data_IF_105354405436
#
_entry.id   IF_105354405436
#
_cell.length_a   1.000
_cell.length_b   1.000
_cell.length_c   1.000
_cell.angle_alpha   90.00
_cell.angle_beta   90.00
_cell.angle_gamma   90.00
#
_symmetry.space_group_name_H-M   'P 1'
#
loop_
_entity.id
_entity.type
_entity.pdbx_description
1 polymer ?
#
# COMPACT_ATOMS: atom_id res chain seq x y z
N UNK A 1 21.53 -5.94 4.21
CA UNK A 1 21.08 -4.46 4.60
C UNK A 1 21.17 -3.36 5.24
N UNK A 2 21.73 -2.89 5.67
CA UNK A 2 21.00 -1.88 6.54
C UNK A 2 20.41 -0.67 6.08
N UNK A 3 19.15 -0.05 7.12
CA UNK A 3 18.14 0.54 6.67
C UNK A 3 18.01 1.62 7.89
N UNK A 4 19.14 2.42 8.59
CA UNK A 4 18.99 2.95 9.53
C UNK A 4 18.02 3.64 9.63
N UNK A 5 17.58 4.19 10.32
CA UNK A 5 16.24 5.18 11.02
C UNK A 5 14.96 4.00 10.48
N UNK A 6 14.91 3.30 10.12
CA UNK A 6 14.00 2.38 9.85
C UNK A 6 12.59 2.24 11.17
N UNK A 7 11.71 2.89 10.98
CA UNK A 7 11.14 3.22 12.21
C UNK A 7 10.18 1.58 12.53
N UNK A 8 10.31 1.57 13.95
CA UNK A 8 9.50 0.58 15.19
C UNK A 8 8.27 1.16 15.31
N UNK A 9 7.81 1.65 14.35
CA UNK A 9 6.35 2.10 14.73
C UNK A 9 5.35 1.21 14.12
N UNK A 10 4.36 0.04 14.76
CA UNK A 10 4.22 -0.74 14.05
C UNK A 10 3.02 -0.41 13.29
N UNK A 11 2.54 0.77 13.14
CA UNK A 11 1.34 1.58 12.08
C UNK A 11 1.98 2.35 11.17
N UNK A 12 3.15 1.88 10.92
CA UNK A 12 4.08 2.33 9.38
C UNK A 12 3.88 1.03 8.56
N UNK A 13 4.44 1.09 7.28
CA UNK A 13 4.18 0.24 6.22
C UNK A 13 5.47 0.67 5.15
N UNK A 14 6.55 1.31 5.87
CA UNK A 14 7.85 1.98 5.04
C UNK A 14 8.10 1.24 3.68
N UNK A 15 7.84 0.10 3.83
CA UNK A 15 8.68 -0.52 2.63
C UNK A 15 7.50 -1.51 0.98
N UNK A 16 8.04 -1.41 0.18
CA UNK A 16 7.12 -1.62 -0.85
C UNK A 16 7.74 -2.23 -2.32
N UNK A 17 7.87 -3.42 -3.07
CA UNK A 17 8.39 -3.85 -3.94
C UNK A 17 7.81 -3.56 -5.25
N UNK A 18 7.84 -2.99 -6.49
CA UNK A 18 7.09 -2.35 -7.62
C UNK A 18 7.72 -3.63 -8.37
N UNK A 19 6.89 -3.52 -9.52
CA UNK A 19 6.77 -4.54 -10.50
C UNK A 19 7.62 -4.13 -11.57
N UNK A 20 8.74 -3.09 -11.07
CA UNK A 20 10.17 -3.18 -12.19
C UNK A 20 11.37 -3.71 -11.07
N UNK A 21 10.60 -4.62 -10.09
CA UNK A 21 11.98 -4.74 -9.25
C UNK A 21 12.49 -4.04 -8.40
N UNK A 22 11.88 -2.93 -7.96
CA UNK A 22 12.30 -1.51 -7.35
C UNK A 22 12.17 -1.78 -5.96
N UNK A 23 12.50 -1.71 -4.52
CA UNK A 23 12.31 -1.71 -3.26
C UNK A 23 12.27 -0.18 -3.02
N UNK A 24 10.93 0.45 -3.09
CA UNK A 24 11.61 1.66 -1.70
C UNK A 24 11.37 1.35 -0.33
N UNK A 25 12.31 2.11 0.30
CA UNK A 25 12.37 1.65 1.69
C UNK A 25 12.39 3.50 2.07
N UNK A 26 11.06 3.58 2.83
CA UNK A 26 11.35 5.07 4.13
C UNK A 26 11.91 5.07 4.99
N UNK A 27 12.77 6.06 5.53
CA UNK A 27 13.64 6.16 6.65
C UNK A 27 13.52 7.12 6.88
N UNK A 28 12.41 7.49 8.09
CA UNK A 28 12.61 8.49 8.13
C UNK A 28 11.81 9.86 7.09
N UNK A 29 12.18 11.40 6.93
CA UNK A 29 12.08 12.28 6.26
C UNK A 29 12.63 11.53 4.77
N UNK A 30 13.09 10.59 4.27
CA UNK A 30 13.69 10.00 3.25
C UNK A 30 13.35 9.01 3.09
N UNK A 31 12.98 8.56 1.26
CA UNK A 31 13.02 7.67 0.46
C UNK A 31 13.73 7.81 -0.19
N UNK A 32 14.40 6.09 -0.19
CA UNK A 32 15.67 5.57 -0.92
C UNK A 32 14.65 4.50 -1.88
N UNK A 33 14.76 4.16 -3.12
CA UNK A 33 14.84 3.17 -4.03
C UNK A 33 16.00 2.31 -4.31
N UNK A 34 16.22 0.95 -4.43
CA UNK A 34 16.65 0.08 -4.52
C UNK A 34 16.75 -0.95 -5.63
N UNK A 35 17.45 -1.12 -6.44
CA UNK A 35 17.22 -1.82 -7.72
C UNK A 35 17.83 -2.72 -7.50
N UNK A 36 17.03 -3.81 -7.04
CA UNK A 36 17.32 -5.61 -7.12
C UNK A 36 18.03 -5.97 -8.45
N UNK A 37 18.23 -5.27 -9.70
CA UNK A 37 18.93 -6.22 -10.97
C UNK A 37 20.14 -5.65 -11.36
N UNK A 38 20.64 -4.13 -10.29
CA UNK A 38 21.73 -3.92 -10.46
C UNK A 38 22.31 -3.76 -8.70
N UNK A 39 22.03 -3.84 -8.00
CA UNK A 39 22.22 -3.50 -6.69
C UNK A 39 22.51 -1.97 -6.53
N UNK A 40 21.66 -0.96 -7.03
CA UNK A 40 21.50 0.47 -6.91
C UNK A 40 20.96 1.13 -6.08
N UNK A 41 21.19 1.97 -5.05
CA UNK A 41 20.74 2.21 -3.93
C UNK A 41 20.37 4.25 -4.86
N UNK A 42 19.02 4.87 -5.26
CA UNK A 42 18.85 5.99 -5.31
C UNK A 42 18.17 6.89 -4.28
N UNK A 43 18.30 7.59 -4.15
CA UNK A 43 17.30 8.90 -2.96
C UNK A 43 16.23 9.26 -4.16
N UNK A 44 14.84 9.04 -3.83
CA UNK A 44 14.07 9.35 -4.11
C UNK A 44 13.33 10.46 -4.11
N UNK A 45 13.31 10.93 -2.39
CA UNK A 45 12.96 12.03 -1.98
C UNK A 45 13.24 12.34 -0.70
N UNK A 46 13.84 13.74 -0.56
CA UNK A 46 13.86 14.31 0.67
C UNK A 46 12.71 15.18 1.34
N UNK A 47 12.09 14.98 2.80
CA UNK A 47 11.07 15.74 2.82
C UNK A 47 11.84 17.09 3.27
N UNK A 48 12.09 18.12 2.78
CA UNK A 48 12.57 19.73 3.03
C UNK A 48 12.03 20.10 4.96
N UNK A 49 11.10 19.66 5.18
CA UNK A 49 10.28 19.43 6.72
C UNK A 49 10.43 19.37 7.61
N UNK A 50 11.35 17.85 7.33
CA UNK A 50 11.49 16.77 8.14
C UNK A 50 10.39 15.90 8.29
N UNK A 51 9.29 16.12 7.85
CA UNK A 51 8.57 15.22 7.59
C UNK A 51 8.88 13.40 7.86
N UNK A 52 8.38 13.18 8.34
CA UNK A 52 8.85 11.56 8.31
C UNK A 52 8.01 10.46 7.32
N UNK A 53 8.20 9.91 6.09
CA UNK A 53 7.34 9.17 5.28
C UNK A 53 6.87 7.77 5.93
N UNK A 54 5.52 7.57 6.09
CA UNK A 54 4.83 6.30 7.13
C UNK A 54 4.82 5.25 6.11
N UNK A 55 4.43 5.39 4.99
CA UNK A 55 4.28 4.24 4.16
C UNK A 55 4.85 4.79 2.60
N UNK A 56 4.79 3.39 1.67
CA UNK A 56 5.00 3.49 0.59
C UNK A 56 4.31 2.80 -0.25
N UNK A 57 3.76 3.18 -1.91
CA UNK A 57 3.01 2.23 -2.50
C UNK A 57 3.02 2.38 -4.07
N UNK A 58 3.78 1.26 -5.04
CA UNK A 58 3.68 1.75 -6.04
C UNK A 58 2.77 1.29 -6.68
N UNK A 59 1.86 1.83 -8.03
CA UNK A 59 1.39 1.89 -8.56
C UNK A 59 1.56 0.76 -9.45
N UNK A 60 0.48 -0.62 -10.41
CA UNK A 60 0.98 -1.92 -10.43
C UNK A 60 1.94 -1.64 -11.67
N UNK A 61 2.21 -0.75 -12.31
CA UNK A 61 2.60 -0.46 -13.36
C UNK A 61 4.04 -0.10 -13.11
N UNK A 62 4.71 0.30 -11.77
CA UNK A 62 5.94 0.62 -11.35
C UNK A 62 6.39 1.74 -11.44
N UNK A 63 5.13 3.10 -12.87
CA UNK A 63 5.77 3.83 -12.85
C UNK A 63 6.05 4.99 -12.00
N UNK A 64 4.92 4.95 -11.60
CA UNK A 64 4.96 6.06 -10.05
C UNK A 64 4.63 5.37 -9.12
N UNK A 65 5.03 6.17 -7.64
CA UNK A 65 4.65 5.20 -6.61
C UNK A 65 4.29 6.80 -5.52
N UNK A 66 3.68 6.28 -4.46
CA UNK A 66 2.86 7.02 -3.66
C UNK A 66 3.86 7.23 -2.29
N UNK A 67 3.75 7.83 -1.46
CA UNK A 67 4.74 8.56 -0.25
C UNK A 67 3.58 8.95 0.71
N UNK A 68 2.88 8.11 1.81
CA UNK A 68 2.14 8.74 2.68
C UNK A 68 3.09 9.17 3.91
N UNK A 69 2.56 10.40 4.20
CA UNK A 69 3.29 11.40 5.05
C UNK A 69 2.46 11.39 6.36
N UNK A 70 3.46 11.67 7.76
CA UNK A 70 3.07 12.02 9.54
C UNK A 70 2.29 13.08 9.46
N UNK A 71 2.04 13.96 9.11
CA UNK A 71 0.95 14.94 8.31
C UNK A 71 -0.63 14.89 7.90
N UNK A 72 -0.25 13.81 7.02
CA UNK A 72 -1.73 13.39 6.45
C UNK A 72 -1.90 14.06 4.89
N UNK A 73 -0.57 14.65 4.49
CA UNK A 73 -0.27 14.41 3.57
C UNK A 73 0.54 13.13 2.15
N UNK A 74 -0.22 13.10 1.07
CA UNK A 74 0.49 12.23 0.17
C UNK A 74 1.32 12.99 -0.90
N UNK A 75 1.93 12.16 -1.59
CA UNK A 75 3.19 12.65 -2.37
C UNK A 75 3.00 11.60 -3.18
N UNK A 76 3.31 12.10 -4.91
CA UNK A 76 3.31 11.33 -5.84
C UNK A 76 4.38 11.32 -6.65
N UNK A 77 5.37 10.65 -6.63
CA UNK A 77 6.79 10.48 -7.71
C UNK A 77 6.57 9.72 -8.11
N UNK A 78 7.34 10.07 -9.93
CA UNK A 78 7.69 9.64 -11.12
C UNK A 78 8.99 8.64 -10.52
N UNK A 79 8.91 7.58 -10.87
CA UNK A 79 10.22 6.72 -10.16
C UNK A 79 11.18 6.52 -11.17
N UNK A 80 11.17 6.92 -12.23
CA UNK A 80 11.93 6.93 -13.49
C UNK A 80 13.16 8.07 -13.27
N UNK A 81 11.97 9.31 -13.20
CA UNK A 81 12.17 10.62 -13.64
C UNK A 81 13.00 10.96 -12.22
N UNK A 82 12.34 10.34 -11.42
CA UNK A 82 12.60 10.80 -10.24
C UNK A 82 12.19 12.02 -9.11
N UNK A 83 11.29 12.34 -9.97
CA UNK A 83 10.58 13.93 -10.21
C UNK A 83 9.12 13.97 -9.11
N UNK A 84 8.81 15.16 -8.30
CA UNK A 84 7.58 14.87 -7.55
C UNK A 84 6.65 15.31 -8.58
N UNK A 85 5.50 14.46 -8.86
CA UNK A 85 4.42 15.26 -9.84
C UNK A 85 3.28 15.86 -8.96
N UNK A 86 2.83 15.18 -8.01
CA UNK A 86 1.93 16.06 -6.94
C UNK A 86 2.18 15.87 -5.54
N UNK A 87 1.64 16.84 -4.68
CA UNK A 87 0.62 16.44 -3.42
C UNK A 87 -0.96 16.06 -3.28
N UNK A 88 -1.32 15.38 -3.06
CA UNK A 88 -2.35 14.43 -2.46
C UNK A 88 -3.11 14.95 -0.89
N UNK A 89 -3.76 15.93 -0.59
CA UNK A 89 -4.39 16.49 1.00
C UNK A 89 -5.74 15.96 1.13
N UNK A 90 -6.13 15.64 2.05
CA UNK A 90 -7.04 15.48 3.06
C UNK A 90 -7.21 14.72 4.38
N UNK A 91 -6.65 13.80 4.21
CA UNK A 91 -6.57 13.83 5.70
C UNK A 91 -5.74 14.36 6.92
N UNK A 92 -6.37 14.41 7.87
CA UNK A 92 -6.07 15.48 9.05
C UNK A 92 -4.83 14.98 9.63
N UNK A 93 -4.47 13.48 9.77
CA UNK A 93 -3.38 13.01 10.77
C UNK A 93 -2.65 11.78 9.37
N UNK A 94 -1.52 11.79 10.12
CA UNK A 94 -0.71 10.46 9.31
C UNK A 94 -1.59 9.66 8.35
N UNK A 95 -0.72 9.32 7.39
CA UNK A 95 -1.59 8.72 5.82
C UNK A 95 -0.36 6.94 6.52
N UNK A 96 -0.95 5.77 7.20
CA UNK A 96 -0.27 4.73 7.50
C UNK A 96 -0.77 3.92 6.41
N UNK A 97 -1.30 3.55 5.47
CA UNK A 97 -1.23 2.99 4.14
C UNK A 97 -1.94 3.39 3.32
N UNK A 98 -1.83 2.68 2.26
CA UNK A 98 -1.62 3.20 0.53
C UNK A 98 -2.17 1.33 -0.07
N UNK A 99 -3.20 1.55 -0.84
CA UNK A 99 -3.31 0.88 -1.76
C UNK A 99 -3.85 1.54 -3.03
N UNK A 100 -3.37 0.92 -4.66
CA UNK A 100 -4.12 0.97 -5.60
C UNK A 100 -5.51 0.26 -5.87
N UNK A 101 -5.29 1.14 -7.24
CA UNK A 101 -6.82 0.33 -8.38
C UNK A 101 -6.74 1.62 -9.27
N UNK A 102 -6.00 0.71 -10.04
CA UNK A 102 -5.59 1.25 -11.36
C UNK A 102 -5.04 2.90 -11.27
N UNK A 103 -5.67 4.04 -11.24
CA UNK A 103 -5.69 5.34 -11.37
C UNK A 103 -6.23 5.86 -9.99
N UNK A 104 -7.08 5.44 -9.39
CA UNK A 104 -7.41 5.57 -8.03
C UNK A 104 -6.33 5.16 -6.74
N UNK A 105 -5.89 6.05 -6.23
CA UNK A 105 -5.29 5.43 -5.23
C UNK A 105 -6.26 5.58 -3.83
N UNK A 106 -6.19 4.37 -3.05
CA UNK A 106 -7.10 4.73 -1.35
C UNK A 106 -5.96 4.78 -0.09
N UNK A 107 -6.09 5.58 0.54
CA UNK A 107 -5.08 6.51 1.42
C UNK A 107 -5.69 5.75 2.90
N UNK A 108 -5.22 5.06 4.00
CA UNK A 108 -5.71 4.74 5.49
C UNK A 108 -5.28 5.37 6.39
N UNK A 109 -5.84 5.97 7.22
CA UNK A 109 -4.92 7.48 8.36
C UNK A 109 -5.72 6.98 9.72
N UNK A 110 -4.97 7.61 10.30
CA UNK A 110 -4.70 7.43 12.15
C UNK A 110 -6.18 8.23 12.07
N UNK A 111 -6.73 9.41 11.42
CA UNK A 111 -7.79 10.06 11.61
C UNK A 111 -9.51 8.97 11.28
N UNK A 112 -9.26 7.86 11.45
CA UNK A 112 -9.74 6.72 12.03
C UNK A 112 -10.50 6.32 10.05
N UNK A 113 -10.32 7.19 8.94
CA UNK A 113 -11.08 7.45 7.75
C UNK A 113 -10.37 6.62 6.57
N UNK A 114 -11.12 6.42 5.33
CA UNK A 114 -10.18 5.94 4.20
C UNK A 114 -10.84 6.84 3.22
N UNK A 115 -9.61 7.63 2.40
CA UNK A 115 -10.30 8.23 1.36
C UNK A 115 -9.42 7.71 0.24
N UNK A 116 -10.36 8.13 -1.29
CA UNK A 116 -10.78 7.70 -2.36
C UNK A 116 -9.64 8.96 -3.59
N UNK A 117 -8.75 8.38 -4.03
CA UNK A 117 -8.13 9.49 -4.58
C UNK A 117 -8.22 9.39 -6.10
N UNK A 118 -8.48 10.13 -7.21
CA UNK A 118 -8.35 10.04 -8.62
C UNK A 118 -6.97 11.01 -8.92
N UNK A 119 -6.27 10.25 -8.76
CA UNK A 119 -4.67 10.84 -9.39
C UNK A 119 -4.32 11.75 -10.46
N UNK A 120 -5.57 11.88 -11.35
CA UNK A 120 -5.54 12.82 -12.79
C UNK A 120 -6.34 13.93 -12.23
N UNK A 121 -7.18 14.01 -11.40
CA UNK A 121 -7.86 15.24 -11.34
C UNK A 121 -7.60 16.11 -10.16
N UNK A 122 -7.46 17.25 -10.47
CA UNK A 122 -7.06 18.37 -9.63
C UNK A 122 -7.89 18.63 -8.79
N UNK A 123 -9.16 17.81 -8.08
CA UNK A 123 -9.81 17.04 -6.87
C UNK A 123 -9.76 16.37 -6.72
N UNK A 124 -8.45 15.79 -5.75
CA UNK A 124 -7.87 14.24 -5.84
C UNK A 124 -8.99 13.65 -5.32
N UNK A 125 -9.79 14.02 -4.35
CA UNK A 125 -10.63 13.23 -3.22
C UNK A 125 -11.65 12.74 -3.80
N UNK A 126 -12.29 11.99 -4.25
CA UNK A 126 -13.25 11.64 -4.97
C UNK A 126 -14.39 10.61 -4.12
N UNK A 127 -14.13 9.99 -3.19
CA UNK A 127 -14.40 9.49 -1.79
C UNK A 127 -13.79 9.10 -0.31
N UNK A 128 -15.23 8.97 0.58
CA UNK A 128 -14.81 9.16 1.88
C UNK A 128 -15.50 7.69 2.48
N UNK A 129 -14.22 6.73 2.92
CA UNK A 129 -14.77 5.95 3.71
C UNK A 129 -14.85 5.77 5.21
N UNK A 130 -16.02 5.92 5.67
CA UNK A 130 -15.89 6.05 6.96
C UNK A 130 -16.90 5.30 7.98
N UNK A 131 -17.26 5.44 9.66
CA UNK A 131 -18.11 5.21 10.39
C UNK A 131 -17.56 3.06 10.38
N UNK A 132 -16.46 2.63 9.74
CA UNK A 132 -16.12 1.36 9.84
C UNK A 132 -14.96 1.31 10.65
N UNK A 133 -13.97 2.41 11.39
CA UNK A 133 -13.21 2.45 12.48
C UNK A 133 -12.95 3.34 13.42
N UNK A 134 -12.81 3.31 14.51
CA UNK A 134 -12.59 4.48 15.42
C UNK A 134 -11.49 4.41 16.22
N UNK A 135 -10.64 3.63 15.41
CA UNK A 135 -8.87 4.16 15.82
C UNK A 135 -8.75 4.41 13.97
N UNK A 136 -7.06 4.32 14.23
CA UNK A 136 -6.33 3.92 13.04
C UNK A 136 -6.43 3.19 12.31
N UNK A 137 -6.29 3.46 10.92
CA UNK A 137 -6.63 2.78 9.84
C UNK A 137 -5.06 1.83 9.55
N UNK A 138 -4.82 0.78 9.64
CA UNK A 138 -3.34 0.48 9.90
C UNK A 138 -3.07 -0.46 8.59
N UNK A 139 -4.32 -1.24 8.01
CA UNK A 139 -3.69 -1.63 6.69
C UNK A 139 -5.30 -1.93 5.96
N UNK A 140 -5.02 -1.30 4.42
CA UNK A 140 -5.45 -1.62 3.25
C UNK A 140 -5.17 -2.56 2.14
N UNK A 141 -6.52 -3.54 1.89
CA UNK A 141 -5.68 -4.13 0.63
C UNK A 141 -7.09 -4.50 -0.77
N UNK A 142 -6.29 -4.24 -1.44
CA UNK A 142 -7.93 -4.89 -2.13
C UNK A 142 -7.73 -6.50 -2.77
N UNK A 143 -8.86 -6.94 -2.98
CA UNK A 143 -9.06 -8.08 -3.64
C UNK A 143 -8.76 -8.50 -5.22
N UNK A 144 -8.49 -9.55 -5.65
CA UNK A 144 -7.55 -9.96 -7.21
C UNK A 144 -8.91 -9.00 -8.14
N UNK A 145 -9.69 -9.15 -7.79
CA UNK A 145 -10.72 -8.52 -9.01
C UNK A 145 -11.54 -6.96 -8.34
N UNK A 146 -10.75 -5.99 -7.81
CA UNK A 146 -11.19 -5.08 -6.99
C UNK A 146 -12.42 -4.70 -6.84
N UNK A 147 -13.10 -5.83 -6.44
CA UNK A 147 -14.68 -6.07 -6.27
C UNK A 147 -14.82 -5.35 -5.01
N UNK A 148 -13.37 -5.55 -3.50
CA UNK A 148 -13.78 -5.27 -2.12
C UNK A 148 -12.95 -4.76 -1.79
N UNK A 149 -12.36 -4.01 -1.49
CA UNK A 149 -11.60 -3.58 -0.16
C UNK A 149 -11.73 -3.81 0.81
N UNK A 150 -10.76 -4.56 1.93
CA UNK A 150 -10.53 -4.57 3.16
C UNK A 150 -9.40 -3.58 4.02
N UNK A 151 -10.19 -3.43 5.25
CA UNK A 151 -9.35 -2.41 5.98
C UNK A 151 -9.23 -3.21 7.13
N UNK A 152 -7.76 -3.18 7.84
CA UNK A 152 -7.54 -3.61 9.54
C UNK A 152 -7.50 -2.54 10.23
N UNK A 153 -7.64 -2.37 11.46
CA UNK A 153 -7.91 -1.03 12.49
C UNK A 153 -6.86 -1.05 13.46
N UNK A 154 -6.32 -0.70 14.34
CA UNK A 154 -6.31 -0.26 15.65
C UNK A 154 -7.40 -0.64 17.30
N UNK A 155 -8.63 -0.50 15.98
CA UNK A 155 -9.88 -0.73 17.09
C UNK A 155 -10.09 -2.32 16.96
N UNK A 156 -9.15 -3.44 16.40
CA UNK A 156 -9.24 -4.72 16.37
C UNK A 156 -10.31 -5.01 15.50
N UNK A 157 -10.97 -4.12 14.61
CA UNK A 157 -12.06 -4.60 13.14
C UNK A 157 -11.34 -4.54 12.33
N UNK A 158 -11.88 -5.33 11.47
CA UNK A 158 -11.79 -5.98 10.00
C UNK A 158 -12.84 -5.34 9.46
N UNK A 159 -12.88 -4.37 8.25
CA UNK A 159 -14.22 -3.87 7.16
C UNK A 159 -13.85 -4.14 5.76
N UNK A 160 -14.76 -4.90 5.31
CA UNK A 160 -15.10 -4.94 4.00
C UNK A 160 -16.05 -3.63 3.54
N UNK A 161 -15.60 -3.52 2.25
CA UNK A 161 -16.13 -2.04 1.58
C UNK A 161 -16.39 -2.46 0.05
N UNK A 162 -17.73 -2.09 -0.78
CA UNK A 162 -18.00 -2.67 -1.49
C UNK A 162 -18.40 -1.29 -2.59
N UNK A 163 -17.49 -0.58 -3.50
CA UNK A 163 -17.55 0.22 -3.77
C UNK A 163 -17.61 0.75 -5.13
N UNK A 164 -18.18 -0.72 -5.67
CA UNK A 164 -18.48 -0.84 -7.39
C UNK A 164 -19.62 0.61 -7.37
N UNK A 165 -19.17 0.84 -9.08
CA UNK A 165 -20.45 1.73 -9.29
C UNK A 165 -20.28 3.13 -8.62
N UNK A 166 -19.20 3.63 -7.61
CA UNK A 166 -18.95 4.30 -7.41
C UNK A 166 -18.07 5.69 -7.84
N UNK A 167 -17.47 5.11 -8.74
CA UNK A 167 -16.11 5.33 -10.06
C UNK A 167 -17.09 6.35 -10.89
N UNK A 168 -16.69 7.71 -10.53
CA UNK A 168 -17.30 8.58 -11.47
C UNK A 168 -16.69 8.41 -13.01
N UNK A 169 -17.19 8.19 -14.09
CA UNK A 169 -17.00 8.05 -15.30
C UNK A 169 -16.48 9.29 -16.07
N UNK A 170 -16.10 9.90 -15.30
CA UNK A 170 -15.51 11.37 -15.63
C UNK A 170 -14.78 11.32 -17.11
N UNK A 171 -14.26 10.52 -18.04
CA UNK A 171 -13.93 10.35 -19.32
C UNK A 171 -12.86 11.33 -20.22
N UNK A 172 -11.90 12.12 -19.17
CA UNK A 172 -10.86 12.76 -19.51
C UNK A 172 -9.72 13.02 -18.81
N UNK A 173 -9.03 11.80 -19.00
CA UNK A 173 -7.97 12.10 -18.07
C UNK A 173 -6.76 12.51 -18.80
N UNK A 174 -6.08 13.47 -17.55
CA UNK A 174 -4.78 14.24 -18.52
C UNK A 174 -3.66 13.43 -18.45
N UNK A 175 -3.67 11.79 -18.66
CA UNK A 175 -2.62 11.17 -19.10
C UNK A 175 -3.43 10.52 -20.63
N UNK A 176 -4.99 10.73 -20.67
CA UNK A 176 -5.06 10.40 -22.10
C UNK A 176 -4.63 11.49 -22.84
N UNK A 177 -4.69 12.81 -22.40
CA UNK A 177 -3.73 13.96 -23.15
C UNK A 177 -2.81 13.79 -23.04
N UNK A 178 -1.73 13.34 -22.60
CA UNK A 178 -0.42 13.19 -22.77
C UNK A 178 0.07 12.09 -23.46
N UNK A 179 -0.79 11.16 -23.21
CA UNK A 179 -0.26 9.95 -24.36
C UNK A 179 -0.63 10.26 -25.96
N UNK A 180 -1.65 11.04 -26.13
CA UNK A 180 -2.49 11.59 -27.54
C UNK A 180 -0.97 12.82 -28.10
N UNK A 181 -0.71 13.00 -27.31
CA UNK A 181 0.67 14.32 -28.26
C UNK A 181 1.24 13.63 -29.01
N UNK A 182 1.86 12.18 -28.88
CA UNK A 182 2.75 11.62 -29.36
C UNK A 182 2.93 11.05 -30.96
N UNK A 183 1.40 11.37 -31.63
CA UNK A 183 1.30 11.04 -33.04
C UNK A 183 0.91 11.72 -33.82
N UNK A 184 1.24 13.42 -33.89
CA UNK A 184 0.78 13.80 -35.20
C UNK A 184 1.70 15.07 -34.98
N UNK A 185 2.62 14.91 -35.76
CA UNK A 185 3.49 15.65 -36.45
C UNK A 185 3.33 15.46 -38.35
N UNK A 186 2.65 16.00 -38.30
CA UNK A 186 2.19 16.47 -40.38
C UNK A 186 0.81 17.42 -40.51
N UNK A 187 1.52 18.60 -40.70
CA UNK A 187 0.67 19.41 -41.26
C UNK A 187 0.28 20.62 -41.04
N UNK A 188 0.72 22.27 -40.63
CA UNK A 188 -0.10 22.92 -40.53
C UNK A 188 0.64 23.94 -41.50
N UNK A 189 -0.03 24.11 -42.57
CA UNK A 189 -0.04 25.09 -43.58
C UNK A 189 -0.55 26.68 -42.98
N UNK A 190 -0.06 28.00 -43.14
CA UNK A 190 0.01 28.89 -42.74
C UNK A 190 -0.93 29.79 -43.36
N UNK A 191 -1.90 30.25 -42.79
CA UNK A 191 -2.93 31.44 -43.01
C UNK A 191 -2.61 32.63 -41.96
N UNK A 192 -2.15 33.64 -42.22
CA UNK A 192 -2.43 35.00 -41.63
C UNK A 192 -3.38 35.36 -41.52
N UNK A 193 -4.23 35.27 -40.54
CA UNK A 193 -5.32 36.72 -40.59
C UNK A 193 -5.54 37.82 -39.57
N UNK A 194 -5.19 39.08 -39.76
CA UNK A 194 -5.03 40.13 -38.56
C UNK A 194 -6.39 40.29 -38.19
N UNK A 195 -6.80 40.31 -36.74
CA UNK A 195 -7.42 41.31 -36.87
C UNK A 195 -7.65 42.21 -35.45
N UNK A 196 -7.80 43.72 -36.05
CA UNK A 196 -7.90 44.28 -34.75
C UNK A 196 -8.55 44.76 -33.58
N UNK A 197 -8.10 44.44 -32.55
CA UNK A 197 -8.47 44.47 -31.43
C UNK A 197 -8.98 46.21 -30.84
N UNK A 198 -10.00 46.63 -30.94
CA UNK A 198 -10.98 47.80 -30.49
C UNK A 198 -10.59 47.76 -28.89
N UNK A 199 -9.90 48.62 -28.07
CA UNK A 199 -10.10 48.88 -26.68
C UNK A 199 -11.35 49.27 -25.71
N UNK A 200 -11.92 48.58 -25.23
CA UNK A 200 -13.36 49.20 -24.77
C UNK A 200 -13.15 48.61 -23.12
N UNK A 201 -13.15 49.67 -22.38
CA UNK A 201 -12.92 49.74 -20.67
C UNK A 201 -13.86 49.10 -20.22
N UNK A 202 -13.56 48.13 -19.38
CA UNK A 202 -14.32 47.51 -19.01
C UNK A 202 -13.89 47.65 -17.68
N UNK A 203 -15.00 47.58 -16.65
CA UNK A 203 -15.17 48.43 -15.36
C UNK A 203 -14.87 47.36 -14.75
N UNK A 204 -13.79 47.44 -13.81
CA UNK A 204 -13.03 46.64 -12.99
C UNK A 204 -13.97 46.28 -11.55
N UNK A 205 -14.66 46.88 -11.20
CA UNK A 205 -15.25 46.87 -10.08
C UNK A 205 -16.60 45.87 -9.92
N UNK A 206 -17.27 45.37 -11.32
CA UNK A 206 -18.69 44.54 -12.10
C UNK A 206 -17.53 43.05 -11.64
N UNK A 207 -16.35 43.04 -11.93
CA UNK A 207 -16.03 41.46 -12.06
C UNK A 207 -15.19 41.43 -10.96
N UNK A 208 -14.91 42.05 -10.02
CA UNK A 208 -14.94 41.59 -8.38
C UNK A 208 -15.59 41.23 -7.72
N UNK A 209 -17.16 41.71 -7.95
CA UNK A 209 -18.20 41.44 -7.26
C UNK A 209 -18.75 39.61 -7.67
N UNK A 210 -18.59 39.09 -8.69
CA UNK A 210 -18.43 38.05 -9.51
C UNK A 210 -17.45 37.20 -8.99
N UNK A 211 -16.55 37.32 -9.12
CA UNK A 211 -15.40 36.25 -8.40
C UNK A 211 -15.94 36.31 -7.06
N UNK A 212 -15.90 37.40 -6.15
CA UNK A 212 -16.40 36.74 -4.70
C UNK A 212 -17.78 35.89 -4.61
N UNK A 213 -18.53 36.33 -5.14
CA UNK A 213 -19.83 35.34 -5.16
C UNK A 213 -19.40 34.01 -6.19
N UNK A 214 -18.99 33.89 -7.01
CA UNK A 214 -18.14 32.40 -7.57
C UNK A 214 -17.38 31.61 -6.05
N UNK A 215 -17.04 32.34 -5.97
CA UNK A 215 -15.52 31.94 -4.51
C UNK A 215 -16.27 31.22 -3.33
N UNK A 216 -17.41 32.15 -3.69
CA UNK A 216 -18.78 31.96 -2.38
C UNK A 216 -19.53 30.77 -2.32
N UNK A 217 -19.90 30.68 -3.86
CA UNK A 217 -20.74 29.33 -4.68
C UNK A 217 -19.57 27.84 -4.50
N UNK A 218 -18.49 28.04 -4.89
CA UNK A 218 -17.33 27.29 -4.72
C UNK A 218 -16.91 26.45 -3.39
N UNK A 219 -16.77 27.51 -2.20
CA UNK A 219 -17.07 27.06 -0.95
C UNK A 219 -18.32 26.25 -0.29
N UNK A 220 -19.17 26.76 -0.69
CA UNK A 220 -20.30 26.12 -0.57
C UNK A 220 -20.73 24.78 -1.07
N UNK A 221 -20.21 24.85 -2.23
CA UNK A 221 -20.53 23.74 -2.97
C UNK A 221 -19.69 22.39 -2.45
N UNK A 222 -17.97 22.83 -2.23
CA UNK A 222 -17.37 22.25 -1.88
C UNK A 222 -17.62 21.18 -0.07
N UNK A 223 -18.34 22.18 0.45
CA UNK A 223 -18.83 21.65 2.05
C UNK A 223 -20.06 20.54 1.75
N UNK A 224 -20.60 20.73 0.58
CA UNK A 224 -21.80 19.83 0.26
C UNK A 224 -21.43 18.62 -0.17
N UNK A 225 -20.52 18.61 -1.09
CA UNK A 225 -19.84 17.25 -1.57
C UNK A 225 -19.41 16.29 -0.50
N UNK A 226 -18.55 16.17 0.46
CA UNK A 226 -18.18 15.57 1.41
C UNK A 226 -18.85 15.03 2.18
N UNK A 227 -20.78 15.68 2.65
CA UNK A 227 -21.77 15.06 3.20
C UNK A 227 -22.18 13.73 2.91
N UNK A 228 -22.20 13.91 2.01
CA UNK A 228 -23.52 13.24 0.97
C UNK A 228 -22.51 11.62 0.36
N UNK A 229 -21.41 11.87 0.20
CA UNK A 229 -20.41 10.59 -0.24
C UNK A 229 -20.00 9.67 0.80
N UNK A 230 -20.27 9.55 1.98
CA UNK A 230 -19.36 8.68 2.85
C UNK A 230 -20.71 7.43 2.54
N UNK A 231 -19.14 6.25 1.91
CA UNK A 231 -19.46 4.85 2.03
C UNK A 231 -19.44 4.66 3.60
N UNK A 232 -20.63 3.41 3.99
CA UNK A 232 -19.89 2.73 5.42
C UNK A 232 -19.59 1.40 4.76
N UNK A 233 -18.56 0.80 5.75
CA UNK A 233 -18.90 -1.11 5.70
C UNK A 233 -19.85 -1.73 5.20
N UNK A 234 -19.75 -2.79 4.37
CA UNK A 234 -20.91 -3.59 4.02
C UNK A 234 -20.61 -4.31 5.15
N UNK A 235 -19.88 -5.30 5.48
CA UNK A 235 -19.08 -6.12 6.76
C UNK A 235 -18.21 -5.32 7.72
N UNK A 236 -18.16 -5.68 9.19
CA UNK A 236 -17.60 -5.03 10.35
C UNK A 236 -17.52 -6.30 10.81
N UNK A 237 -15.86 -6.92 11.23
CA UNK A 237 -15.51 -8.04 11.50
C UNK A 237 -15.00 -8.05 12.90
N UNK A 238 -15.43 -8.24 14.29
CA UNK A 238 -15.44 -8.05 15.70
C UNK A 238 -14.54 -9.32 15.97
N UNK A 239 -13.65 -9.45 15.34
CA UNK A 239 -13.62 -11.27 15.35
C UNK A 239 -12.08 -11.18 16.20
N UNK A 240 -11.06 -9.76 16.48
CA UNK A 240 -9.92 -10.29 16.66
C UNK A 240 -9.98 -9.41 18.45
N UNK A 241 -9.10 -9.81 18.97
CA UNK A 241 -8.47 -9.59 20.35
C UNK A 241 -7.25 -8.04 20.56
N UNK A 242 -6.88 -8.15 19.36
CA UNK A 242 -6.04 -7.36 18.94
C UNK A 242 -5.77 -6.46 18.00
N UNK A 243 -4.94 -5.32 18.05
CA UNK A 243 -4.75 -4.55 16.79
C UNK A 243 -4.37 -5.39 15.40
N UNK A 244 -5.48 -5.61 14.02
CA UNK A 244 -5.39 -5.28 13.11
C UNK A 244 -4.25 -5.18 12.09
N UNK A 245 -3.49 -5.50 11.38
CA UNK A 245 -1.72 -4.93 10.90
C UNK A 245 -2.40 -5.68 9.47
N UNK A 246 -1.93 -7.00 9.70
CA UNK A 246 -1.39 -8.20 8.95
C UNK A 246 -2.68 -8.39 8.23
N UNK A 247 -3.21 -7.97 6.84
CA UNK A 247 -4.40 -8.52 6.34
C UNK A 247 -4.19 -8.50 4.70
N UNK A 248 -4.06 -9.51 3.76
CA UNK A 248 -3.85 -9.95 2.72
C UNK A 248 -5.06 -10.61 1.86
N UNK A 249 -5.09 -10.44 0.91
CA UNK A 249 -6.50 -11.57 -0.29
C UNK A 249 -5.57 -13.02 -0.38
N UNK A 250 -6.68 -13.97 -0.48
CA UNK A 250 -5.80 -14.95 -1.08
C UNK A 250 -5.63 -14.85 -2.68
N UNK A 251 -4.53 -15.27 -3.08
CA UNK A 251 -4.29 -15.19 -4.67
C UNK A 251 -5.01 -16.14 -5.36
N UNK A 252 -5.28 -17.87 -4.95
CA UNK A 252 -6.71 -18.57 -5.60
C UNK A 252 -8.06 -18.39 -5.34
N UNK A 253 -8.38 -17.75 -4.14
CA UNK A 253 -9.70 -17.41 -3.59
C UNK A 253 -9.83 -15.95 -3.47
N UNK A 254 -10.39 -15.16 -4.48
CA UNK A 254 -10.92 -13.82 -4.41
C UNK A 254 -11.84 -13.70 -3.10
N UNK A 255 -12.24 -14.49 -2.35
CA UNK A 255 -13.52 -14.36 -2.02
C UNK A 255 -12.65 -14.44 -0.23
N UNK A 256 -11.28 -14.91 0.08
CA UNK A 256 -10.85 -15.81 0.75
C UNK A 256 -10.13 -14.64 1.65
N UNK A 257 -10.05 -13.57 2.68
CA UNK A 257 -9.41 -12.96 3.29
C UNK A 257 -8.34 -13.71 4.38
N UNK A 258 -7.36 -13.49 4.08
CA UNK A 258 -6.51 -13.57 5.68
C UNK A 258 -6.23 -12.53 6.65
N UNK A 259 -6.19 -12.48 7.66
CA UNK A 259 -6.14 -11.28 8.90
C UNK A 259 -5.53 -11.92 9.75
N UNK A 260 -4.19 -11.26 10.41
CA UNK A 260 -3.58 -11.05 11.69
C UNK A 260 -3.53 -10.17 12.52
N UNK A 261 -3.96 -10.86 14.22
CA UNK A 261 -4.46 -10.41 15.44
C UNK A 261 -2.53 -10.14 15.73
N UNK A 262 -2.54 -8.69 16.38
CA UNK A 262 -1.22 -8.19 17.01
C UNK A 262 -1.32 -8.90 18.64
N UNK A 263 -0.76 -8.29 19.28
CA UNK A 263 -0.81 -8.24 20.68
C UNK A 263 -1.99 -8.74 21.68
N UNK A 264 -2.21 -9.70 22.46
CA UNK A 264 -3.35 -9.96 23.19
C UNK A 264 -3.82 -11.44 22.21
N UNK A 265 -3.95 -11.08 21.14
CA UNK A 265 -4.75 -12.06 19.53
C UNK A 265 -3.87 -13.30 19.43
N UNK A 266 -2.99 -13.11 18.64
CA UNK A 266 -2.10 -13.56 18.29
C UNK A 266 -2.47 -15.01 17.41
N UNK A 267 -3.41 -14.64 16.56
CA UNK A 267 -4.10 -15.46 15.75
C UNK A 267 -4.17 -14.72 14.03
N UNK A 268 -3.73 -16.03 13.19
CA UNK A 268 -4.34 -15.66 11.86
C UNK A 268 -5.77 -16.20 11.65
N UNK A 269 -6.53 -15.25 11.46
CA UNK A 269 -8.14 -16.01 11.05
C UNK A 269 -8.50 -15.86 9.17
N UNK A 270 -8.95 -16.51 9.01
CA UNK A 270 -9.14 -16.64 7.19
C UNK A 270 -11.03 -16.45 7.50
N UNK A 271 -11.26 -15.14 6.64
CA UNK A 271 -12.68 -14.95 6.30
C UNK A 271 -12.96 -15.18 5.01
N UNK A 272 -14.26 -15.08 4.59
CA UNK A 272 -15.09 -15.58 3.47
C UNK A 272 -15.78 -14.79 3.31
N UNK A 273 -15.86 -13.45 2.49
CA UNK A 273 -16.32 -12.64 2.33
C UNK A 273 -17.66 -12.63 1.61
N UNK A 274 -17.84 -13.65 0.51
CA UNK A 274 -19.13 -13.87 0.49
C UNK A 274 -20.19 -14.55 1.44
N UNK A 275 -20.30 -15.36 2.18
CA UNK A 275 -20.28 -16.06 3.04
C UNK A 275 -20.69 -15.37 4.32
N UNK A 276 -19.68 -13.96 4.46
CA UNK A 276 -19.56 -13.15 5.89
C UNK A 276 -19.27 -14.06 6.89
N UNK A 277 -18.66 -15.00 6.72
CA UNK A 277 -18.00 -16.06 8.04
C UNK A 277 -16.52 -15.78 8.01
N UNK A 278 -15.87 -16.39 9.49
CA UNK A 278 -14.50 -16.80 9.67
C UNK A 278 -14.91 -18.65 9.23
N UNK A 279 -13.95 -18.76 8.67
CA UNK A 279 -13.75 -20.32 8.19
C UNK A 279 -12.93 -20.86 8.40
N UNK A 280 -11.69 -20.66 8.95
CA UNK A 280 -10.68 -21.08 10.23
C UNK A 280 -10.01 -19.90 10.59
N UNK A 281 -9.35 -20.33 11.90
CA UNK A 281 -8.60 -19.16 12.84
C UNK A 281 -7.32 -20.70 13.45
N UNK A 282 -6.26 -19.76 13.50
CA UNK A 282 -5.30 -20.60 14.03
C UNK A 282 -4.40 -19.58 14.82
N UNK A 283 -4.00 -20.21 15.81
CA UNK A 283 -2.86 -19.29 16.81
C UNK A 283 -1.42 -19.81 16.40
N UNK A 284 -0.75 -18.47 16.24
CA UNK A 284 0.65 -18.49 15.96
C UNK A 284 1.07 -18.80 17.01
N UNK A 285 1.08 -18.28 18.47
CA UNK A 285 2.02 -18.08 19.59
C UNK A 285 2.48 -16.81 19.76
N UNK A 286 2.48 -15.75 18.78
CA UNK A 286 2.95 -14.33 18.75
C UNK A 286 2.45 -13.70 18.14
N UNK A 287 2.00 -12.31 18.05
CA UNK A 287 1.29 -10.92 16.94
C UNK A 287 1.62 -11.20 15.69
N UNK A 288 1.24 -11.13 15.18
CA UNK A 288 1.19 -11.55 13.62
C UNK A 288 1.22 -9.60 13.07
N UNK A 289 2.60 -9.63 12.77
CA UNK A 289 3.18 -8.08 11.79
C UNK A 289 2.76 -7.66 10.74
N UNK A 290 2.70 -8.75 9.69
CA UNK A 290 2.43 -9.08 8.20
C UNK A 290 1.76 -10.14 7.61
N UNK A 291 1.03 -10.31 6.61
CA UNK A 291 0.82 -11.72 6.59
C UNK A 291 1.43 -11.77 4.91
N UNK A 292 2.34 -12.28 4.52
CA UNK A 292 1.81 -12.72 2.60
C UNK A 292 1.75 -13.73 2.20
N UNK A 293 1.03 -14.25 0.72
CA UNK A 293 0.83 -15.07 0.03
C UNK A 293 1.86 -15.68 -0.88
N UNK A 294 2.51 -17.00 -0.96
CA UNK A 294 3.18 -17.51 -1.78
C UNK A 294 2.24 -17.27 -2.85
N UNK A 295 2.78 -17.04 -4.31
CA UNK A 295 1.96 -16.80 -5.35
C UNK A 295 1.68 -18.61 -6.06
N UNK A 296 2.82 -19.21 -5.89
CA UNK A 296 2.91 -20.49 -6.75
C UNK A 296 2.72 -21.40 -6.04
N UNK A 297 2.44 -21.40 -4.37
CA UNK A 297 2.51 -22.55 -3.39
C UNK A 297 1.35 -22.21 -2.29
N UNK A 298 0.62 -23.10 -2.39
CA UNK A 298 -0.47 -22.75 -1.26
C UNK A 298 0.50 -22.66 -0.03
N UNK A 299 0.88 -21.61 0.03
CA UNK A 299 1.57 -21.25 1.39
C UNK A 299 0.85 -20.10 1.93
N UNK A 300 1.33 -19.63 3.13
CA UNK A 300 1.54 -18.30 3.64
C UNK A 300 2.53 -18.08 4.70
N UNK A 301 2.94 -16.68 4.50
CA UNK A 301 4.14 -16.10 5.10
C UNK A 301 3.52 -15.23 6.07
N UNK A 302 3.83 -15.40 7.78
CA UNK A 302 3.72 -14.16 8.43
C UNK A 302 4.94 -14.13 8.85
N UNK A 303 4.97 -12.64 9.24
CA UNK A 303 6.06 -11.89 10.00
C UNK A 303 5.11 -12.00 11.91
N UNK A 304 6.07 -12.18 12.78
CA UNK A 304 6.05 -12.59 14.04
C UNK A 304 6.69 -11.05 14.96
N UNK A 305 6.06 -10.42 16.01
CA UNK A 305 6.97 -9.50 17.04
C UNK A 305 7.11 -10.67 18.17
N UNK A 306 7.75 -10.12 19.32
CA UNK A 306 7.73 -10.69 20.85
C UNK A 306 8.76 -12.10 20.48
N UNK A 307 9.14 -12.41 21.55
CA UNK A 307 10.43 -13.78 21.91
C UNK A 307 11.25 -13.80 21.08
N UNK A 308 10.84 -13.95 19.71
CA UNK A 308 11.43 -15.00 18.63
C UNK A 308 11.69 -13.90 17.45
N UNK A 309 11.14 -12.77 16.74
CA UNK A 309 11.23 -11.62 15.63
C UNK A 309 11.53 -12.27 14.68
N UNK A 310 11.13 -14.05 14.17
CA UNK A 310 10.65 -15.03 13.41
C UNK A 310 9.41 -14.62 11.98
N UNK A 311 10.16 -15.30 11.51
CA UNK A 311 9.06 -15.02 9.93
C UNK A 311 8.59 -16.38 9.91
N UNK A 312 7.53 -17.29 10.03
CA UNK A 312 6.98 -18.34 9.62
C UNK A 312 6.40 -18.39 7.96
N UNK A 313 6.49 -20.02 8.06
CA UNK A 313 5.56 -20.16 6.78
C UNK A 313 4.76 -21.32 6.96
N UNK A 314 4.02 -21.23 6.32
CA UNK A 314 2.83 -22.30 6.99
C UNK A 314 1.62 -22.69 5.46
N UNK A 315 1.65 -24.14 5.71
CA UNK A 315 0.93 -24.64 4.68
C UNK A 315 -0.89 -24.55 4.76
N UNK A 316 -1.19 -23.61 3.26
CA UNK A 316 -2.54 -23.65 3.49
C UNK A 316 -3.35 -24.60 2.88
N UNK A 317 -4.04 -25.30 3.12
CA UNK A 317 -5.34 -24.26 4.23
C UNK A 317 -4.97 -25.41 5.91
N UNK A 318 -4.15 -26.23 5.88
CA UNK A 318 -3.94 -27.07 7.00
C UNK A 318 -3.56 -26.59 8.60
N UNK A 319 -2.55 -24.99 7.72
CA UNK A 319 -1.47 -24.09 8.40
C UNK A 319 -0.40 -24.92 9.62
N UNK A 320 -0.14 -26.62 8.78
CA UNK A 320 1.34 -27.02 9.45
C UNK A 320 2.37 -26.27 9.35
N UNK A 321 3.32 -25.84 10.16
CA UNK A 321 4.11 -24.94 10.66
C UNK A 321 5.46 -25.40 9.01
N UNK A 322 5.57 -25.17 8.05
CA UNK A 322 6.88 -25.62 7.51
C UNK A 322 7.97 -24.96 7.51
N UNK A 323 8.78 -24.07 7.83
CA UNK A 323 9.86 -23.25 8.34
C UNK A 323 9.33 -21.80 9.19
N UNK A 324 10.69 -21.75 9.90
CA UNK A 324 10.90 -20.58 10.84
C UNK A 324 12.06 -19.69 10.11
N UNK A 325 12.02 -18.36 9.71
CA UNK A 325 13.57 -17.49 9.46
C UNK A 325 13.33 -16.72 10.37
N UNK A 326 14.25 -17.09 11.13
CA UNK A 326 15.28 -16.64 11.92
C UNK A 326 16.60 -15.72 11.93
N UNK A 327 16.67 -14.41 12.06
CA UNK A 327 17.61 -13.75 11.95
C UNK A 327 17.58 -12.36 12.62
N UNK A 328 16.46 -11.70 12.42
CA UNK A 328 16.06 -10.79 12.83
C UNK A 328 16.23 -10.57 14.68
N UNK A 329 17.00 -8.87 14.98
CA UNK A 329 17.11 -9.37 16.56
C UNK A 329 15.43 -8.56 17.44
N UNK A 330 14.99 -7.84 16.69
CA UNK A 330 13.86 -7.17 17.15
C UNK A 330 12.98 -7.24 16.00
N UNK A 331 11.77 -6.89 16.47
CA UNK A 331 10.34 -7.67 15.88
C UNK A 331 10.52 -7.15 14.11
N UNK A 332 10.39 -8.39 13.38
CA UNK A 332 10.16 -8.32 11.64
C UNK A 332 8.35 -7.91 11.92
N UNK A 333 8.73 -6.37 11.46
CA UNK A 333 7.58 -5.60 11.11
C UNK A 333 6.81 -5.54 9.65
N UNK A 334 7.51 -5.52 8.82
CA UNK A 334 7.70 -5.36 7.51
C UNK A 334 7.79 -6.46 6.58
N UNK A 335 6.78 -6.70 5.69
CA UNK A 335 7.34 -8.13 4.38
C UNK A 335 7.20 -6.93 2.96
N UNK A 336 7.64 -7.45 2.12
CA UNK A 336 7.39 -7.17 0.96
C UNK A 336 8.11 -8.11 -0.29
N UNK A 337 7.61 -8.88 -1.22
CA UNK A 337 7.76 -9.90 -2.21
C UNK A 337 8.26 -9.35 -3.69
N UNK A 338 9.15 -9.91 -3.80
CA UNK A 338 9.53 -9.94 -5.36
C UNK A 338 8.31 -9.68 -6.32
N UNK A 339 8.05 -9.23 -7.56
CA UNK A 339 7.68 -9.24 -8.38
C UNK A 339 7.20 -10.46 -9.16
N UNK A 340 8.32 -11.69 -9.31
CA UNK A 340 8.25 -12.94 -9.44
C UNK A 340 8.06 -13.82 -8.59
N UNK A 341 7.88 -13.27 -6.93
CA UNK A 341 7.29 -14.30 -6.06
C UNK A 341 8.41 -15.10 -5.64
N UNK A 342 9.81 -14.58 -6.02
CA UNK A 342 11.05 -15.76 -5.45
C UNK A 342 11.65 -15.44 -4.27
N UNK A 343 11.79 -13.90 -4.40
CA UNK A 343 12.27 -13.60 -3.21
C UNK A 343 11.84 -12.82 -2.39
N UNK A 344 11.79 -13.02 -0.94
CA UNK A 344 10.58 -11.59 0.02
C UNK A 344 11.47 -10.66 0.72
N UNK A 345 11.46 -9.74 0.85
CA UNK A 345 12.05 -9.09 1.67
C UNK A 345 11.62 -8.47 3.29
N UNK A 346 12.19 -8.69 4.56
CA UNK A 346 11.72 -7.81 5.55
C UNK A 346 12.70 -7.04 6.49
N UNK A 347 11.92 -6.55 6.84
CA UNK A 347 12.33 -5.00 7.40
C UNK A 347 11.93 -5.11 9.25
N UNK A 348 12.94 -4.95 9.93
CA UNK A 348 13.08 -5.56 11.24
C UNK A 348 12.95 -3.78 11.99
N UNK A 349 13.14 -3.38 13.37
CA UNK A 349 13.41 -2.73 14.36
C UNK A 349 14.52 -2.60 14.86
N UNK A 350 15.30 -3.64 13.83
CA UNK A 350 16.70 -3.55 14.16
C UNK A 350 17.80 -2.69 13.50
N UNK A 351 17.16 -2.28 12.84
CA UNK A 351 17.46 -1.07 11.30
C UNK A 351 18.47 -2.24 10.14
N UNK A 352 17.71 -2.97 9.96
CA UNK A 352 18.00 -4.44 8.87
C UNK A 352 17.29 -4.77 8.00
N UNK A 353 17.36 -4.62 6.82
CA UNK A 353 16.80 -5.46 5.76
C UNK A 353 17.06 -6.71 5.08
N UNK A 354 16.30 -8.14 5.28
CA UNK A 354 16.28 -9.29 5.11
C UNK A 354 15.86 -10.00 3.98
N UNK A 355 17.01 -10.37 2.91
CA UNK A 355 16.37 -11.35 1.79
C UNK A 355 16.16 -11.99 1.81
N UNK A 356 15.34 -13.08 1.64
CA UNK A 356 14.78 -14.28 1.54
C UNK A 356 14.75 -15.03 0.35
N UNK A 357 15.60 -16.04 0.27
CA UNK A 357 14.91 -16.69 -1.31
C UNK A 357 14.00 -18.00 -0.88
N UNK A 358 12.64 -18.00 -1.41
CA UNK A 358 11.81 -18.96 -1.32
C UNK A 358 11.20 -19.86 -1.70
N UNK A 359 12.10 -19.74 -3.04
CA UNK A 359 11.96 -21.27 -3.84
C UNK A 359 13.03 -21.89 -3.43
N UNK A 360 14.03 -21.85 -3.14
CA UNK A 360 15.21 -23.14 -3.08
C UNK A 360 14.96 -23.77 -2.09
N UNK A 361 13.79 -23.68 -1.53
CA UNK A 361 13.76 -25.16 -0.95
C UNK A 361 13.33 -26.56 -1.54
N UNK A 362 12.42 -26.20 -3.08
CA UNK A 362 12.29 -27.46 -3.73
C UNK A 362 13.82 -28.28 -3.90
N UNK A 363 15.38 -27.72 -3.97
CA UNK A 363 16.24 -28.28 -4.30
C UNK A 363 16.62 -28.54 -2.90
N UNK A 364 16.05 -28.01 -1.63
CA UNK A 364 16.91 -28.36 -0.59
C UNK A 364 15.59 -29.71 -0.08
N UNK A 365 14.29 -29.96 -0.18
CA UNK A 365 13.32 -30.89 -0.44
C UNK A 365 13.89 -32.25 -1.16
N UNK A 366 14.41 -31.89 -2.28
CA UNK A 366 15.32 -32.71 -3.04
C UNK A 366 16.25 -33.33 -3.01
N UNK A 367 17.24 -32.88 -2.22
CA UNK A 367 18.13 -32.92 -1.65
C UNK A 367 18.04 -33.76 -0.46
N UNK A 368 17.22 -33.48 0.63
CA UNK A 368 16.59 -34.53 1.77
C UNK A 368 15.57 -35.21 1.62
N UNK A 369 15.38 -35.63 0.55
CA UNK A 369 14.71 -37.18 -0.12
C UNK A 369 15.71 -37.96 -0.62
N UNK A 370 16.56 -37.53 -0.92
CA UNK A 370 17.95 -38.51 -1.71
C UNK A 370 18.97 -38.70 0.07
N UNK A 371 18.66 -38.16 0.57
CA UNK A 371 19.57 -38.32 1.47
C UNK A 371 18.99 -39.06 2.67
N UNK A 372 17.68 -39.13 2.49
CA UNK A 372 16.81 -39.74 3.68
C UNK A 372 17.30 -41.14 4.13
N UNK A 373 18.68 -41.67 3.89
CA UNK A 373 19.28 -42.56 4.44
C UNK A 373 20.21 -42.46 5.50
N UNK A 374 19.65 -41.81 6.81
CA UNK A 374 20.22 -41.13 7.79
C UNK A 374 20.64 -39.86 8.48
N UNK A 375 20.00 -39.88 9.45
CA UNK A 375 20.58 -38.52 10.23
C UNK A 375 19.34 -37.50 10.31
N UNK A 376 18.69 -36.52 11.25
CA UNK A 376 18.30 -35.09 10.93
C UNK A 376 19.33 -34.21 11.14
N UNK A 377 19.54 -33.33 10.16
CA UNK A 377 20.26 -31.87 10.20
C UNK A 377 18.86 -30.88 10.51
N UNK A 378 19.39 -30.06 11.30
CA UNK A 378 18.90 -29.03 11.53
C UNK A 378 19.05 -27.65 9.73
N UNK A 379 17.93 -27.39 9.17
CA UNK A 379 17.86 -26.85 8.01
C UNK A 379 18.05 -24.91 8.49
N UNK A 380 19.59 -24.94 8.09
CA UNK A 380 20.29 -23.58 7.91
C UNK A 380 19.76 -23.12 6.77
N UNK A 381 18.87 -22.03 6.53
CA UNK A 381 18.74 -20.80 5.36
C UNK A 381 20.52 -20.20 5.20
N UNK A 382 20.61 -20.49 4.11
CA UNK A 382 21.83 -19.84 3.64
C UNK A 382 21.52 -17.95 3.76
N UNK A 383 22.41 -17.75 4.38
CA UNK A 383 22.11 -15.99 4.50
C UNK A 383 23.19 -15.73 3.43
N UNK A 384 22.47 -14.90 2.21
CA UNK A 384 23.12 -14.13 1.45
C UNK A 384 23.24 -12.56 2.29
N UNK A 385 24.65 -12.23 2.75
CA UNK A 385 25.01 -10.91 3.45
C UNK A 385 25.67 -10.38 2.41
N UNK A 386 24.86 -9.61 2.03
CA UNK A 386 25.57 -9.16 0.71
C UNK A 386 25.74 -7.39 1.70
N UNK A 387 27.24 -7.61 1.36
CA UNK A 387 28.16 -6.27 1.66
C UNK A 387 27.97 -4.75 1.11
#
# INVERSE_FOLDING_TARGET
>A
MDAPNLSDNPFYNPIDWGSKNILSVCLGPYDYLWNYNNLETDLLSKNLNEIEYCTSNFMENGICIALGLDNGDIELWDVEKKIKIRNLSGHKMRVGTLAWNGYNLFSGSKDTTILGHDVRVKNNVIMKLAKGHTKEVCTIRWNQDFKYLASGGNDNLVCLWDIRGKFNKNKNSIWDMLNSQSDDESDIDNEEQNDEFNDKDINMKEINTDINTNINRIRKSKSKILDEDIIEPFIILNKHKGPVRALQWSPWHNNILATGGGKKDNTIKFFNADTKSVVNEYNTGSPVCQILWNKYEKEIISSQGNSKNQICLWSYPKMNKIAELNGHLNRALYLAMSPDGCTMVSGSSDETLRFWNINERDIIKKKNRENNNGNSLSCFGSIMSIH
#
